data_IF_592303829254
#
_entry.id   IF_592303829254
#
_cell.length_a   1.000
_cell.length_b   1.000
_cell.length_c   1.000
_cell.angle_alpha   90.00
_cell.angle_beta   90.00
_cell.angle_gamma   90.00
#
_symmetry.space_group_name_H-M   'P 1'
#
loop_
_entity.id
_entity.type
_entity.pdbx_description
1 polymer ?
#
# COMPACT_ATOMS: atom_id res chain seq x y z
N UNK A 1 -21.71 -1.47 -13.30
CA UNK A 1 -21.28 -2.15 -12.57
C UNK A 1 -22.01 -1.99 -11.18
N UNK A 2 -22.79 -1.76 -10.92
CA UNK A 2 -23.77 -0.65 -9.64
C UNK A 2 -24.30 -1.73 -9.29
N UNK A 3 -24.53 -3.09 -8.88
CA UNK A 3 -25.11 -4.42 -8.23
C UNK A 3 -24.12 -5.23 -7.74
N UNK A 4 -23.27 -5.52 -9.11
CA UNK A 4 -22.34 -6.62 -8.51
C UNK A 4 -21.19 -5.93 -8.31
N UNK A 5 -20.16 -6.13 -7.24
CA UNK A 5 -18.82 -6.14 -6.69
C UNK A 5 -18.13 -6.94 -7.52
N UNK A 6 -18.57 -7.60 -8.26
CA UNK A 6 -17.61 -9.00 -8.52
C UNK A 6 -17.29 -8.75 -9.63
N UNK A 7 -15.89 -8.98 -10.41
CA UNK A 7 -15.52 -9.07 -11.57
C UNK A 7 -14.57 -10.13 -11.89
N UNK A 8 -14.50 -10.88 -13.17
CA UNK A 8 -13.57 -11.37 -13.81
C UNK A 8 -12.41 -11.14 -13.89
N UNK A 9 -11.23 -11.12 -13.46
CA UNK A 9 -9.83 -11.05 -14.24
C UNK A 9 -9.07 -12.24 -14.76
N UNK A 10 -8.70 -12.46 -15.80
CA UNK A 10 -8.11 -13.71 -16.31
C UNK A 10 -8.79 -14.97 -16.03
N UNK A 11 -10.09 -15.00 -15.70
CA UNK A 11 -10.61 -16.04 -15.81
C UNK A 11 -11.11 -16.24 -13.60
N UNK A 12 -10.53 -15.51 -12.88
CA UNK A 12 -10.80 -15.35 -11.36
C UNK A 12 -11.61 -14.68 -11.35
N UNK A 13 -12.47 -14.80 -10.55
CA UNK A 13 -13.63 -14.10 -9.66
C UNK A 13 -13.19 -12.96 -8.72
N UNK A 14 -13.22 -11.75 -8.94
CA UNK A 14 -12.39 -10.53 -7.66
C UNK A 14 -13.57 -10.21 -7.55
N UNK A 15 -13.19 -9.37 -6.20
CA UNK A 15 -14.13 -8.31 -5.69
C UNK A 15 -13.46 -7.01 -5.54
N UNK A 16 -14.72 -5.79 -5.75
CA UNK A 16 -14.07 -4.81 -5.41
C UNK A 16 -12.85 -4.32 -4.54
N UNK A 17 -11.96 -3.91 -5.44
CA UNK A 17 -10.11 -3.57 -5.13
C UNK A 17 -10.05 -2.21 -5.37
N UNK A 18 -9.22 -1.65 -4.71
CA UNK A 18 -8.77 -0.41 -4.68
C UNK A 18 -7.10 -0.75 -4.45
N UNK A 19 -6.36 -0.13 -6.21
CA UNK A 19 -5.19 -0.40 -5.84
C UNK A 19 -4.49 1.09 -6.67
N UNK A 20 -3.23 1.45 -5.47
CA UNK A 20 -2.93 2.53 -5.75
C UNK A 20 -1.30 2.23 -6.00
N UNK A 21 -0.68 2.97 -6.60
CA UNK A 21 0.23 3.36 -7.52
C UNK A 21 1.55 4.51 -7.18
N UNK A 22 2.44 4.15 -6.04
CA UNK A 22 2.96 5.11 -6.24
C UNK A 22 2.76 6.86 -6.04
N UNK A 23 1.71 7.20 -5.07
CA UNK A 23 1.03 8.17 -4.46
C UNK A 23 1.67 9.64 -4.66
N UNK A 24 3.38 9.11 -4.31
CA UNK A 24 4.37 10.07 -4.09
C UNK A 24 5.45 10.06 -5.51
N UNK A 25 5.69 11.31 -6.04
CA UNK A 25 5.98 11.21 -7.26
C UNK A 25 7.52 11.84 -7.05
N UNK A 26 7.95 12.80 -6.27
CA UNK A 26 9.12 12.82 -5.99
C UNK A 26 9.68 13.41 -4.25
N UNK A 27 10.98 13.53 -4.12
CA UNK A 27 11.47 13.77 -2.80
C UNK A 27 10.86 14.95 -1.96
N UNK A 28 10.45 16.27 -2.75
CA UNK A 28 9.92 17.62 -2.50
C UNK A 28 8.86 17.21 -1.67
N UNK A 29 7.80 16.72 -2.80
CA UNK A 29 6.23 15.81 -2.48
C UNK A 29 6.52 15.31 -1.43
N UNK A 30 7.14 14.18 -0.92
CA UNK A 30 7.50 13.15 0.14
C UNK A 30 7.60 13.84 1.51
N UNK A 31 8.27 15.42 1.42
CA UNK A 31 8.80 16.01 2.44
C UNK A 31 8.19 17.45 3.03
N UNK A 32 7.14 17.11 2.03
CA UNK A 32 6.07 18.29 2.14
C UNK A 32 4.82 17.94 3.18
N UNK A 33 4.80 18.10 4.56
CA UNK A 33 3.78 18.24 5.39
C UNK A 33 2.10 18.27 5.10
N UNK A 34 2.06 19.01 4.46
CA UNK A 34 0.66 19.78 3.70
C UNK A 34 0.67 18.49 2.64
N UNK A 35 1.57 17.93 1.84
CA UNK A 35 0.97 16.98 0.51
C UNK A 35 0.83 15.78 1.31
N UNK A 36 1.66 15.74 2.39
CA UNK A 36 1.54 14.25 3.34
C UNK A 36 -0.02 13.79 3.96
N UNK A 37 -0.85 15.22 4.44
CA UNK A 37 -2.14 15.24 5.16
C UNK A 37 -3.09 15.36 3.90
N UNK A 38 -2.58 15.79 2.59
CA UNK A 38 -3.91 15.84 1.89
C UNK A 38 -4.00 14.51 1.08
N UNK A 39 -2.59 13.58 0.65
CA UNK A 39 -2.85 12.50 0.43
C UNK A 39 -3.39 11.65 1.61
N UNK A 40 -3.59 11.58 2.62
CA UNK A 40 -3.78 10.80 3.78
C UNK A 40 -5.55 11.26 4.05
N UNK A 41 -5.53 12.40 3.77
CA UNK A 41 -6.88 13.06 3.58
C UNK A 41 -7.81 12.66 2.49
N UNK A 42 -7.18 11.79 1.08
CA UNK A 42 -7.58 11.97 0.43
C UNK A 42 -8.11 9.90 0.24
N UNK A 43 -7.05 9.50 0.95
CA UNK A 43 -7.47 8.20 1.15
C UNK A 43 -8.47 7.97 2.15
N UNK A 44 -8.66 8.95 3.01
CA UNK A 44 -9.49 8.68 4.11
C UNK A 44 -11.00 9.09 3.84
N UNK A 45 -11.26 10.22 3.07
CA UNK A 45 -12.72 10.60 2.75
C UNK A 45 -13.01 10.28 1.47
N UNK A 46 -12.07 9.85 0.23
CA UNK A 46 -12.49 9.89 -0.96
C UNK A 46 -12.31 8.20 -1.49
N UNK A 47 -11.26 8.05 -1.46
CA UNK A 47 -10.79 6.12 -1.71
C UNK A 47 -11.47 5.43 -0.77
N UNK A 48 -11.66 5.34 0.27
CA UNK A 48 -11.86 4.33 1.30
C UNK A 48 -13.00 4.40 1.60
N UNK A 49 -14.27 5.26 0.99
CA UNK A 49 -15.19 5.47 1.16
C UNK A 49 -16.01 4.79 -0.09
N UNK A 50 -15.54 4.47 -0.98
CA UNK A 50 -15.74 4.10 -1.93
C UNK A 50 -15.84 2.42 -1.97
N UNK A 51 -15.07 1.77 -1.01
CA UNK A 51 -14.96 0.48 -1.13
C UNK A 51 -15.98 -0.41 -0.93
N UNK A 52 -16.43 -1.42 -0.80
CA UNK A 52 -16.92 -1.86 -0.42
C UNK A 52 -16.95 -2.75 0.82
N UNK A 53 -17.90 -3.14 2.19
CA UNK A 53 -17.12 -3.66 3.23
C UNK A 53 -16.49 -5.21 3.10
N UNK A 54 -16.63 -5.91 1.79
CA UNK A 54 -15.36 -7.00 1.41
C UNK A 54 -14.13 -6.27 0.69
N UNK A 55 -13.95 -5.14 0.52
CA UNK A 55 -13.06 -4.44 -0.63
C UNK A 55 -11.82 -4.61 0.13
N UNK A 56 -10.79 -4.85 -0.92
CA UNK A 56 -9.13 -5.09 -0.75
C UNK A 56 -8.54 -3.64 -1.10
N UNK A 57 -7.28 -3.41 -0.82
CA UNK A 57 -6.93 -2.13 -0.67
C UNK A 57 -5.15 -3.03 -1.28
N UNK A 58 -4.49 -2.96 -2.20
CA UNK A 58 -2.99 -2.66 -2.79
C UNK A 58 -2.72 -1.49 -2.59
N UNK A 59 -1.46 -1.37 -1.79
CA UNK A 59 -0.58 0.20 -1.84
C UNK A 59 0.59 -0.59 -2.21
N UNK A 60 1.02 0.34 -3.41
CA UNK A 60 2.40 0.33 -3.95
C UNK A 60 3.36 1.06 -3.88
N UNK A 61 4.03 1.31 -3.09
CA UNK A 61 4.83 2.65 -2.42
C UNK A 61 6.19 2.38 -2.66
N UNK A 62 7.32 3.48 -3.21
CA UNK A 62 8.51 3.83 -2.71
C UNK A 62 8.73 4.91 -1.54
N UNK A 63 9.45 3.97 -0.41
CA UNK A 63 9.15 4.70 0.49
C UNK A 63 9.77 5.90 0.82
N UNK A 64 9.59 7.06 0.46
CA UNK A 64 10.16 8.20 0.67
C UNK A 64 10.57 8.81 1.95
N UNK A 65 9.54 8.59 2.82
CA UNK A 65 9.29 9.25 4.13
C UNK A 65 8.66 8.65 5.28
N UNK A 66 8.74 8.35 6.34
CA UNK A 66 8.38 7.77 7.65
C UNK A 66 6.74 8.20 7.40
N UNK A 67 6.55 9.38 7.56
CA UNK A 67 5.00 9.76 7.52
C UNK A 67 4.47 10.05 6.13
N UNK A 68 5.07 9.12 5.34
CA UNK A 68 4.02 8.97 3.88
C UNK A 68 2.78 8.09 4.18
N UNK A 69 1.95 7.77 3.07
CA UNK A 69 0.73 7.02 3.28
C UNK A 69 0.80 5.70 4.06
N UNK A 70 1.82 5.03 3.52
CA UNK A 70 2.05 3.82 4.05
C UNK A 70 2.21 3.93 5.70
N UNK A 71 3.38 4.38 5.80
CA UNK A 71 3.78 4.92 7.28
C UNK A 71 2.35 5.29 8.03
N UNK A 72 1.74 6.29 7.50
CA UNK A 72 0.00 6.64 8.22
C UNK A 72 -0.69 5.31 8.52
N UNK A 73 -1.10 4.70 7.66
CA UNK A 73 -1.63 3.54 8.13
C UNK A 73 -1.08 2.45 8.70
N UNK A 74 0.27 2.38 9.00
CA UNK A 74 1.10 1.40 9.72
C UNK A 74 0.79 1.88 11.08
N UNK A 75 0.81 3.06 11.12
CA UNK A 75 1.05 3.38 12.57
C UNK A 75 -0.81 3.83 13.53
N UNK A 76 -1.37 3.83 12.23
CA UNK A 76 -2.82 4.01 12.62
C UNK A 76 -3.32 2.66 13.06
N UNK A 77 -3.09 1.65 12.34
CA UNK A 77 -3.10 -0.01 12.38
C UNK A 77 -2.09 -0.35 14.17
N UNK A 78 -1.35 0.03 14.51
CA UNK A 78 -0.75 -0.07 15.91
C UNK A 78 -1.31 0.75 17.01
N UNK A 79 -1.93 1.23 16.39
CA UNK A 79 -2.62 2.64 17.40
C UNK A 79 -4.17 2.52 17.82
N UNK A 80 -4.56 2.27 16.85
CA UNK A 80 -6.58 1.51 16.90
C UNK A 80 -6.85 0.50 16.51
N UNK A 81 -7.46 -0.23 17.42
CA UNK A 81 -7.91 -1.78 17.12
C UNK A 81 -8.44 -1.90 16.50
N UNK A 82 -9.46 -1.08 15.95
CA UNK A 82 -10.76 -0.75 14.61
C UNK A 82 -10.48 -0.45 13.28
N UNK A 83 -8.77 0.01 13.13
CA UNK A 83 -8.13 -0.05 11.92
C UNK A 83 -7.66 -0.97 10.97
N UNK A 84 -7.98 -0.88 9.73
CA UNK A 84 -7.38 -1.86 8.44
C UNK A 84 -6.00 -2.38 9.39
N UNK A 85 -5.75 -3.74 9.03
CA UNK A 85 -4.28 -4.58 9.18
C UNK A 85 -3.66 -4.62 8.17
N UNK A 86 -2.28 -4.26 8.06
CA UNK A 86 -1.98 -4.66 6.81
C UNK A 86 -0.81 -5.72 6.62
N UNK A 87 -0.75 -6.37 5.91
CA UNK A 87 0.32 -7.10 5.39
C UNK A 87 1.04 -6.64 4.27
N UNK A 88 2.59 -6.94 5.16
CA UNK A 88 3.33 -5.43 4.53
C UNK A 88 4.75 -6.64 3.58
N UNK A 89 4.48 -6.47 2.48
CA UNK A 89 5.55 -7.29 1.55
C UNK A 89 6.91 -5.79 1.12
N UNK A 90 7.97 -6.43 1.48
CA UNK A 90 9.15 -5.50 1.17
C UNK A 90 10.06 -5.81 0.50
N UNK A 91 10.13 -5.53 -0.53
CA UNK A 91 11.28 -5.92 -1.60
C UNK A 91 12.80 -4.65 -1.46
N UNK A 92 13.79 -5.20 -0.77
CA UNK A 92 14.94 -4.03 -0.77
C UNK A 92 15.75 -4.34 -2.07
N UNK A 93 16.48 -3.38 -2.64
CA UNK A 93 17.37 -3.28 -3.84
C UNK A 93 18.10 -4.65 -3.81
N UNK A 94 18.86 -4.76 -2.54
CA UNK A 94 19.73 -5.53 -2.30
C UNK A 94 19.03 -6.44 -1.48
N UNK A 95 18.91 -7.52 -1.23
CA UNK A 95 18.41 -8.89 -0.15
C UNK A 95 19.02 -8.68 1.04
N UNK A 96 18.71 -8.43 2.42
CA UNK A 96 19.23 -8.37 3.45
C UNK A 96 18.91 -9.17 4.49
N UNK A 97 19.63 -9.80 5.21
CA UNK A 97 19.40 -10.70 6.63
C UNK A 97 18.87 -9.89 7.68
N UNK A 98 17.89 -11.10 8.02
CA UNK A 98 16.96 -12.16 7.60
C UNK A 98 16.04 -11.39 6.36
N UNK A 99 16.16 -12.56 5.24
CA UNK A 99 15.76 -12.80 3.67
C UNK A 99 14.16 -13.21 4.52
N UNK A 100 13.18 -12.23 4.09
CA UNK A 100 11.39 -12.45 4.11
C UNK A 100 11.39 -14.23 3.65
N UNK A 101 10.32 -14.37 4.02
CA UNK A 101 10.08 -16.36 3.00
C UNK A 101 9.28 -15.73 1.87
N UNK A 102 8.35 -14.60 1.33
CA UNK A 102 8.33 -14.51 0.18
C UNK A 102 9.46 -13.88 -0.29
N UNK A 103 10.79 -13.85 -0.08
CA UNK A 103 11.37 -13.40 -1.39
C UNK A 103 12.63 -14.66 -0.76
N UNK A 104 12.66 -14.93 -2.77
CA UNK A 104 13.60 -16.19 -3.10
C UNK A 104 15.06 -15.50 -3.19
N UNK A 105 15.48 -14.54 -2.75
CA UNK A 105 16.74 -13.95 -3.18
C UNK A 105 17.66 -14.31 -1.95
N UNK A 106 18.60 -14.59 -2.45
CA UNK A 106 19.81 -14.81 -1.63
C UNK A 106 20.57 -13.26 -0.74
N UNK A 107 20.98 -13.51 0.42
CA UNK A 107 21.69 -12.43 1.18
C UNK A 107 22.70 -11.65 0.15
N UNK A 108 22.40 -10.40 -0.32
CA UNK A 108 23.17 -9.54 -1.13
C UNK A 108 23.43 -9.95 -2.72
N UNK A 109 21.78 -10.71 -3.25
CA UNK A 109 21.32 -10.40 -4.37
C UNK A 109 20.58 -9.24 -4.69
N UNK A 110 21.03 -8.72 -5.46
CA UNK A 110 19.94 -7.62 -6.26
C UNK A 110 18.96 -7.83 -6.94
N UNK A 111 17.63 -6.95 -6.64
CA UNK A 111 15.70 -7.08 -6.90
C UNK A 111 16.55 -7.36 -8.63
N UNK A 112 17.16 -6.61 -9.27
CA UNK A 112 17.51 -6.94 -10.58
C UNK A 112 18.81 -7.06 -11.45
N UNK A 113 19.13 -7.66 -12.22
CA UNK A 113 20.17 -7.92 -12.83
C UNK A 113 21.11 -6.30 -13.15
#
# INVERSE_FOLDING_TARGET
MEECHNFFAEGILTHNCAIIDDPVKNRKEANSPTYQAAIFDWYTSTLYTRLTPDGQVLLTVTRWHENDLAGRLLKLAETDPDADQWEVVTLPAIAEEPVAHYDQRRPGEALWA
#
